data_IF_058936070635
#
_entry.id   IF_058936070635
#
_cell.length_a   1.000
_cell.length_b   1.000
_cell.length_c   1.000
_cell.angle_alpha   90.00
_cell.angle_beta   90.00
_cell.angle_gamma   90.00
#
_symmetry.space_group_name_H-M   'P 1'
#
loop_
_entity.id
_entity.type
_entity.pdbx_description
1 polymer ?
#
# COMPACT_ATOMS: atom_id res chain seq x y z
N UNK A 1 10.66 36.08 30.82
CA UNK A 1 9.75 36.64 29.39
C UNK A 1 8.82 35.43 29.21
N UNK A 2 8.36 34.35 29.81
CA UNK A 2 7.40 33.24 29.38
C UNK A 2 6.82 33.53 28.52
N UNK A 3 6.97 32.73 27.61
CA UNK A 3 5.79 32.64 26.33
C UNK A 3 4.85 32.08 26.72
N UNK A 4 3.94 32.22 26.88
CA UNK A 4 2.52 31.85 27.20
C UNK A 4 1.82 31.00 25.73
N UNK A 5 2.76 29.93 25.59
CA UNK A 5 2.33 28.92 24.27
C UNK A 5 0.74 28.83 25.17
N UNK A 6 -0.12 29.25 25.35
CA UNK A 6 -1.78 28.64 26.02
C UNK A 6 -2.28 27.80 24.32
N UNK A 7 -1.82 26.20 24.59
CA UNK A 7 -2.38 25.65 23.77
C UNK A 7 -3.76 26.09 23.24
N UNK A 8 -3.87 25.89 21.39
CA UNK A 8 -4.99 26.81 21.14
C UNK A 8 -6.34 26.23 21.81
N UNK A 9 -6.46 26.64 22.91
CA UNK A 9 -8.22 25.57 23.18
C UNK A 9 -9.30 25.88 22.30
N UNK A 10 -9.09 26.65 21.67
CA UNK A 10 -10.50 26.44 20.40
C UNK A 10 -10.09 25.46 18.89
N UNK A 11 -8.93 24.88 19.12
CA UNK A 11 -8.55 23.82 17.60
C UNK A 11 -9.88 22.42 18.12
N UNK A 12 -10.92 22.38 18.27
CA UNK A 12 -12.18 21.69 17.72
C UNK A 12 -11.76 20.75 16.62
N UNK A 13 -11.58 19.79 17.11
CA UNK A 13 -11.99 18.35 15.96
C UNK A 13 -13.22 18.97 14.98
N UNK A 14 -12.93 18.69 13.63
CA UNK A 14 -13.82 18.81 13.09
C UNK A 14 -14.17 18.32 11.74
N UNK A 15 -15.61 18.78 10.81
CA UNK A 15 -15.71 17.27 10.05
C UNK A 15 -15.73 17.76 8.96
N UNK A 16 -14.64 17.07 7.47
CA UNK A 16 -14.50 17.65 6.35
C UNK A 16 -16.04 17.71 5.79
N UNK A 17 -16.55 18.26 5.31
CA UNK A 17 -18.07 18.31 4.24
C UNK A 17 -17.50 18.10 3.03
N UNK A 18 -16.27 17.85 2.73
CA UNK A 18 -15.88 18.01 1.49
C UNK A 18 -15.59 15.89 1.45
N UNK A 19 -14.98 15.45 2.26
CA UNK A 19 -14.87 14.11 2.55
C UNK A 19 -15.56 12.95 3.70
N UNK A 20 -15.88 13.91 4.15
CA UNK A 20 -16.71 13.21 5.39
C UNK A 20 -15.54 12.84 6.08
N UNK A 21 -14.54 13.34 6.54
CA UNK A 21 -13.45 12.58 7.60
C UNK A 21 -12.96 13.70 8.43
N UNK A 22 -13.38 13.15 9.69
CA UNK A 22 -12.52 13.68 10.42
C UNK A 22 -11.30 14.26 10.33
N UNK A 23 -11.09 15.37 10.97
CA UNK A 23 -9.81 16.00 11.56
C UNK A 23 -9.42 16.82 12.72
N UNK A 24 -7.83 16.69 13.11
CA UNK A 24 -7.45 16.52 14.17
C UNK A 24 -7.48 18.26 15.15
N UNK A 25 -7.82 18.22 15.90
CA UNK A 25 -7.95 19.73 16.61
C UNK A 25 -6.55 20.78 16.31
N UNK A 26 -6.89 21.72 15.11
CA UNK A 26 -5.90 22.68 15.18
C UNK A 26 -5.24 21.96 13.74
N UNK A 27 -5.82 21.73 12.91
CA UNK A 27 -5.40 21.20 11.39
C UNK A 27 -6.34 22.67 10.91
N UNK A 28 -5.95 23.24 10.43
CA UNK A 28 -6.28 24.22 9.55
C UNK A 28 -6.14 23.46 7.46
N UNK A 29 -6.46 22.37 7.58
CA UNK A 29 -6.52 21.95 6.36
C UNK A 29 -6.96 19.77 5.93
N UNK A 30 -7.42 19.45 5.75
CA UNK A 30 -7.89 18.14 6.00
C UNK A 30 -6.66 17.22 5.46
N UNK A 31 -6.55 16.30 6.05
CA UNK A 31 -5.05 15.66 5.84
C UNK A 31 -5.41 14.49 4.41
N UNK A 32 -6.57 14.32 4.03
CA UNK A 32 -7.33 13.73 3.46
C UNK A 32 -7.13 14.23 2.00
N UNK A 33 -8.24 14.95 1.75
CA UNK A 33 -8.49 15.65 0.77
C UNK A 33 -7.69 17.38 0.65
N UNK A 34 -7.03 18.05 1.40
CA UNK A 34 -6.56 18.92 1.30
C UNK A 34 -7.34 20.15 1.27
N UNK A 35 -8.83 19.75 1.35
CA UNK A 35 -9.74 20.92 1.77
C UNK A 35 -9.18 22.13 3.14
N UNK A 36 -9.26 23.17 2.92
CA UNK A 36 -9.06 24.54 4.16
C UNK A 36 -10.47 24.63 5.55
N UNK A 37 -10.27 24.44 6.49
CA UNK A 37 -11.31 24.81 7.32
C UNK A 37 -11.95 25.78 7.17
N UNK A 38 -11.74 26.98 6.65
CA UNK A 38 -12.16 27.93 6.53
C UNK A 38 -13.20 27.72 5.10
N UNK A 39 -12.81 27.04 4.17
CA UNK A 39 -13.47 26.62 3.31
C UNK A 39 -14.82 25.64 3.42
N UNK A 40 -14.30 24.85 4.33
CA UNK A 40 -15.41 23.98 5.11
C UNK A 40 -16.55 24.21 5.32
N UNK A 41 -16.83 25.95 6.46
CA UNK A 41 -17.52 26.15 6.69
C UNK A 41 -18.64 26.84 5.74
N UNK A 42 -17.94 27.20 4.81
CA UNK A 42 -18.98 27.98 3.98
C UNK A 42 -19.46 27.44 2.64
N UNK A 43 -19.23 26.28 2.51
CA UNK A 43 -19.75 24.99 1.40
C UNK A 43 -21.15 24.60 1.72
N UNK A 44 -21.62 25.47 0.94
CA UNK A 44 -23.48 24.65 1.01
C UNK A 44 -22.90 23.00 1.31
N UNK A 45 -24.21 22.47 2.26
CA UNK A 45 -24.44 21.23 2.18
C UNK A 45 -24.58 20.43 0.95
N UNK A 46 -23.23 19.59 0.68
CA UNK A 46 -23.24 18.90 -0.43
C UNK A 46 -24.64 17.75 -0.46
N UNK A 47 -24.87 18.13 -1.90
CA UNK A 47 -26.71 17.04 -2.91
C UNK A 47 -26.15 15.92 -1.85
N UNK A 48 -26.94 14.96 -1.05
CA UNK A 48 -26.78 13.60 -0.49
C UNK A 48 -26.54 12.87 -1.20
N UNK A 49 -25.26 12.55 -0.61
CA UNK A 49 -24.86 11.01 -1.42
C UNK A 49 -25.48 9.90 -1.23
N UNK A 50 -25.61 9.06 -1.70
CA UNK A 50 -26.37 7.55 -1.53
C UNK A 50 -25.41 7.66 -0.45
N UNK A 51 -25.34 6.77 0.69
CA UNK A 51 -24.82 5.76 1.15
C UNK A 51 -24.52 4.58 0.50
N UNK A 52 -23.55 4.03 0.17
CA UNK A 52 -23.07 3.65 -1.13
C UNK A 52 -22.82 2.30 0.09
N UNK A 53 -23.32 0.98 0.16
CA UNK A 53 -23.58 0.20 1.30
C UNK A 53 -22.05 0.00 1.27
N UNK A 54 -21.36 -0.31 2.73
CA UNK A 54 -20.01 -0.36 2.85
C UNK A 54 -20.14 -2.31 2.86
N UNK A 55 -19.51 -1.93 1.00
CA UNK A 55 -19.57 -3.84 0.96
C UNK A 55 -18.41 -3.71 1.75
N UNK A 56 -18.26 -5.40 2.37
CA UNK A 56 -17.01 -5.82 3.20
C UNK A 56 -16.07 -5.94 1.82
N UNK A 57 -14.70 -5.06 2.36
CA UNK A 57 -13.54 -5.35 1.53
C UNK A 57 -13.40 -6.74 1.13
N UNK A 58 -13.36 -7.00 -0.13
CA UNK A 58 -12.65 -8.29 -0.94
C UNK A 58 -11.87 -8.87 -0.15
N UNK A 59 -11.67 -10.15 0.32
CA UNK A 59 -10.63 -10.81 0.82
C UNK A 59 -9.69 -10.68 -0.62
N UNK A 60 -8.52 -9.72 -0.11
CA UNK A 60 -7.37 -9.58 -0.71
C UNK A 60 -6.96 -11.64 -1.58
N UNK A 61 -6.87 -11.87 -2.82
CA UNK A 61 -6.98 -12.78 -3.32
C UNK A 61 -5.67 -13.49 -3.03
N UNK A 62 -6.14 -15.24 -2.88
CA UNK A 62 -4.86 -15.96 -2.40
C UNK A 62 -3.74 -16.01 -3.63
N UNK A 63 -2.61 -15.16 -3.51
CA UNK A 63 -2.04 -15.26 -4.53
C UNK A 63 -0.97 -16.43 -4.27
N UNK A 64 -1.32 -17.71 -4.44
CA UNK A 64 -0.81 -18.80 -5.35
C UNK A 64 0.56 -18.07 -5.55
N UNK A 65 1.74 -18.88 -4.67
CA UNK A 65 2.95 -18.26 -5.35
C UNK A 65 2.97 -19.46 -6.30
N UNK A 66 3.48 -18.75 -7.56
CA UNK A 66 3.73 -18.77 -9.07
C UNK A 66 5.40 -19.80 -8.51
N UNK A 67 5.36 -20.93 -8.37
CA UNK A 67 6.36 -21.57 -8.84
C UNK A 67 7.38 -21.22 -10.07
N UNK A 68 8.15 -21.04 -9.39
CA UNK A 68 9.42 -20.17 -10.73
C UNK A 68 9.51 -21.78 -11.03
N UNK A 69 9.60 -22.39 -12.85
CA UNK A 69 10.24 -23.58 -13.40
C UNK A 69 11.63 -23.13 -13.98
N UNK A 70 12.69 -22.34 -12.96
CA UNK A 70 13.31 -21.74 -13.44
C UNK A 70 14.27 -23.04 -13.30
N UNK A 71 14.89 -24.17 -13.77
CA UNK A 71 16.13 -25.07 -13.45
C UNK A 71 17.29 -24.07 -13.72
N UNK A 72 17.85 -24.44 -12.84
CA UNK A 72 19.23 -24.06 -12.11
C UNK A 72 20.22 -24.17 -13.12
N UNK A 73 20.88 -23.19 -13.33
CA UNK A 73 22.00 -23.77 -14.59
C UNK A 73 22.61 -24.13 -13.45
N UNK A 74 23.17 -25.79 -13.69
CA UNK A 74 24.34 -26.24 -13.29
C UNK A 74 25.42 -25.56 -14.15
N UNK A 75 26.61 -24.89 -13.59
CA UNK A 75 27.94 -24.44 -14.26
C UNK A 75 28.81 -25.47 -14.17
N UNK A 76 29.10 -25.85 -15.59
CA UNK A 76 30.30 -27.54 -15.72
C UNK A 76 31.12 -27.60 -15.39
N UNK A 77 31.67 -27.48 -14.26
CA UNK A 77 33.25 -27.73 -13.40
C UNK A 77 34.09 -28.05 -15.08
N UNK A 78 34.85 -27.04 -15.52
CA UNK A 78 36.08 -27.43 -16.66
C UNK A 78 37.11 -27.88 -16.05
N UNK A 79 37.19 -29.41 -15.67
CA UNK A 79 38.21 -30.27 -15.10
C UNK A 79 37.75 -31.54 -14.96
N UNK A 80 37.86 -32.50 -16.06
CA UNK A 80 37.73 -33.49 -15.78
C UNK A 80 37.53 -34.38 -17.28
N UNK A 81 38.99 -34.02 -18.11
CA UNK A 81 39.33 -34.97 -18.98
C UNK A 81 40.66 -36.05 -18.32
N UNK A 82 39.84 -36.56 -18.06
CA UNK A 82 40.52 -37.98 -17.03
C UNK A 82 40.34 -38.95 -18.15
N UNK A 83 41.44 -39.13 -18.94
CA UNK A 83 42.14 -40.09 -19.59
C UNK A 83 41.22 -41.87 -19.50
N UNK A 84 41.36 -41.88 -21.10
CA UNK A 84 40.36 -43.04 -21.58
C UNK A 84 40.55 -44.31 -21.41
N UNK A 85 39.26 -45.55 -22.12
CA UNK A 85 39.49 -47.10 -22.06
C UNK A 85 37.98 -47.02 -21.93
N UNK A 86 37.28 -47.88 -23.18
CA UNK A 86 37.88 -48.62 -23.98
C UNK A 86 36.26 -49.10 -25.07
N UNK A 87 36.62 -48.86 -26.19
CA UNK A 87 35.68 -49.71 -27.39
C UNK A 87 35.40 -50.90 -27.08
N UNK A 88 34.19 -51.49 -26.23
CA UNK A 88 33.40 -52.80 -26.67
C UNK A 88 32.51 -52.78 -25.84
N UNK A 89 31.07 -53.66 -26.67
CA UNK A 89 30.93 -54.46 -27.31
C UNK A 89 29.37 -54.23 -27.58
N UNK A 90 28.33 -55.31 -28.14
CA UNK A 90 27.36 -54.98 -28.32
C UNK A 90 26.51 -55.50 -27.50
N UNK A 91 25.11 -55.82 -27.24
CA UNK A 91 24.28 -56.87 -27.50
C UNK A 91 22.96 -56.86 -28.39
N UNK A 92 22.74 -57.56 -29.23
CA UNK A 92 21.61 -57.98 -30.08
C UNK A 92 20.13 -57.10 -30.34
#
# INVERSE_FOLDING_TARGET
METDTRPDRRARPWDCRLCNRANEAGRDICGYCGNPESANRTLPPLPWRPEIPRLPRPRPPHIRPRRSRVRPYVLARPGAFAAGEEAADAPR
#
